data_IF_662051263044
#
_entry.id   IF_662051263044
#
_cell.length_a   1.000
_cell.length_b   1.000
_cell.length_c   1.000
_cell.angle_alpha   90.00
_cell.angle_beta   90.00
_cell.angle_gamma   90.00
#
_symmetry.space_group_name_H-M   'P 1'
#
loop_
_entity.id
_entity.type
_entity.pdbx_description
1 polymer ?
#
# COMPACT_ATOMS: atom_id res chain seq x y z
N UNK A 1 -15.66 16.71 -0.87
CA UNK A 1 -14.58 17.11 -0.34
C UNK A 1 -14.56 16.49 1.21
N UNK A 2 -13.95 15.86 2.02
CA UNK A 2 -12.16 15.57 1.69
C UNK A 2 -12.27 14.63 1.47
N UNK A 3 -12.37 13.45 1.04
CA UNK A 3 -12.25 11.95 0.79
C UNK A 3 -10.45 11.18 1.04
N UNK A 4 -9.80 12.22 0.08
CA UNK A 4 -8.28 12.61 0.17
C UNK A 4 -7.65 12.23 1.70
N UNK A 5 -7.12 13.36 1.83
CA UNK A 5 -7.25 13.97 3.78
C UNK A 5 -7.25 13.04 4.94
N UNK A 6 -8.87 12.40 4.68
CA UNK A 6 -9.29 11.43 5.55
C UNK A 6 -8.96 9.97 5.28
N UNK A 7 -8.91 10.03 4.35
CA UNK A 7 -8.35 8.27 4.08
C UNK A 7 -6.61 8.09 4.73
N UNK A 8 -5.85 9.12 4.50
CA UNK A 8 -4.38 9.32 4.90
C UNK A 8 -4.25 9.52 6.37
N UNK A 9 -5.70 10.49 6.82
CA UNK A 9 -5.35 10.53 8.22
C UNK A 9 -5.57 8.92 8.94
N UNK A 10 -6.60 8.34 8.24
CA UNK A 10 -7.56 7.26 9.52
C UNK A 10 -6.22 6.43 8.92
N UNK A 11 -5.52 5.98 8.26
CA UNK A 11 -4.31 5.25 7.82
C UNK A 11 -3.02 5.46 8.57
N UNK A 12 -2.64 6.86 8.51
CA UNK A 12 -1.63 7.24 9.23
C UNK A 12 -2.26 7.15 11.12
N UNK A 13 -3.28 7.20 11.26
CA UNK A 13 -3.90 6.94 12.70
C UNK A 13 -3.67 5.34 13.35
N UNK A 14 -3.91 4.63 12.01
CA UNK A 14 -4.01 3.06 12.40
C UNK A 14 -2.40 2.22 12.46
N UNK A 15 -1.66 3.35 11.61
CA UNK A 15 -0.13 2.79 11.56
C UNK A 15 0.29 3.72 13.31
N UNK A 16 0.34 4.50 13.58
CA UNK A 16 0.62 4.99 14.56
C UNK A 16 0.82 4.23 15.68
N UNK A 17 -1.02 3.63 16.35
CA UNK A 17 -0.75 2.74 17.43
C UNK A 17 -0.55 1.33 17.07
N UNK A 18 0.09 0.93 15.99
CA UNK A 18 0.81 -0.11 15.43
C UNK A 18 2.07 0.08 15.89
N UNK A 19 3.03 1.45 15.65
CA UNK A 19 3.84 1.73 16.22
C UNK A 19 4.47 2.10 17.61
N UNK A 20 3.19 2.53 18.74
CA UNK A 20 2.92 2.22 19.60
C UNK A 20 3.21 1.12 20.31
N UNK A 21 3.04 -0.14 19.63
CA UNK A 21 2.87 -1.33 19.80
C UNK A 21 4.40 -2.02 19.31
N UNK A 22 5.20 -1.35 18.80
CA UNK A 22 6.51 -1.54 18.75
C UNK A 22 6.93 -2.45 17.34
N UNK A 23 5.78 -2.80 16.44
CA UNK A 23 5.50 -3.88 15.83
C UNK A 23 5.75 -3.06 13.97
N UNK A 24 5.84 -1.63 14.08
CA UNK A 24 5.57 -1.16 12.73
C UNK A 24 7.06 -1.50 11.67
N UNK A 25 7.03 -1.64 10.39
CA UNK A 25 8.24 -1.55 9.82
C UNK A 25 7.62 -1.32 8.13
N UNK A 26 8.57 -0.54 8.04
CA UNK A 26 8.65 0.14 6.47
C UNK A 26 8.29 -1.00 5.34
N UNK A 27 7.47 -1.22 4.46
CA UNK A 27 6.97 -1.30 4.09
C UNK A 27 7.79 -1.85 2.31
N UNK A 28 8.38 -1.01 2.49
CA UNK A 28 9.79 -1.39 0.81
C UNK A 28 10.87 -1.69 1.47
N UNK A 29 11.13 -1.36 2.56
CA UNK A 29 13.06 -1.63 3.13
C UNK A 29 13.03 -3.14 4.28
N UNK A 30 11.68 -3.46 4.60
CA UNK A 30 11.58 -4.16 5.53
C UNK A 30 12.01 -3.97 7.47
N UNK A 31 12.64 -2.43 7.14
CA UNK A 31 13.33 -1.89 8.07
C UNK A 31 12.70 -1.42 9.31
N UNK A 32 12.57 -1.50 10.64
CA UNK A 32 11.83 -1.12 11.75
C UNK A 32 11.68 0.72 11.70
N UNK A 33 10.43 1.43 11.62
CA UNK A 33 10.40 2.38 11.49
C UNK A 33 10.51 2.70 13.05
N UNK A 34 11.32 3.72 13.25
CA UNK A 34 11.65 4.12 14.38
C UNK A 34 11.22 4.26 15.82
N UNK A 35 10.40 5.66 15.15
CA UNK A 35 9.38 6.66 15.50
C UNK A 35 8.36 7.30 14.73
N UNK A 36 7.55 7.90 15.24
CA UNK A 36 6.39 8.87 14.53
C UNK A 36 6.40 9.99 13.69
N UNK A 37 7.40 10.42 14.09
CA UNK A 37 8.38 11.49 13.55
C UNK A 37 9.23 10.97 11.48
N UNK A 38 9.60 9.69 12.09
CA UNK A 38 10.37 8.85 10.48
C UNK A 38 9.16 7.84 9.81
N UNK A 39 7.91 8.04 10.49
CA UNK A 39 6.81 7.30 9.80
C UNK A 39 6.13 8.45 8.82
N UNK A 40 5.93 7.62 7.69
CA UNK A 40 5.49 8.84 6.21
C UNK A 40 3.84 7.32 5.85
N UNK A 41 3.31 7.86 4.99
CA UNK A 41 2.32 7.26 4.04
C UNK A 41 2.73 7.13 2.67
N UNK A 42 2.94 6.42 1.99
CA UNK A 42 3.45 6.07 1.08
C UNK A 42 1.88 6.00 -0.25
N UNK A 43 1.89 6.31 -0.92
CA UNK A 43 1.18 5.63 -2.44
C UNK A 43 1.65 4.47 -3.03
N UNK A 44 1.28 3.01 -2.59
CA UNK A 44 1.84 2.13 -3.49
C UNK A 44 1.84 2.21 -5.10
N UNK A 45 0.43 2.18 -5.66
CA UNK A 45 0.39 3.00 -6.92
C UNK A 45 0.46 4.91 -7.12
N UNK A 46 1.54 5.26 -7.11
CA UNK A 46 1.35 6.84 -7.59
C UNK A 46 0.14 7.85 -7.85
N UNK A 47 -0.44 8.36 -6.26
CA UNK A 47 -1.36 9.40 -6.47
C UNK A 47 -1.51 10.59 -8.00
N UNK A 48 -0.42 10.63 -8.22
CA UNK A 48 0.12 11.19 -9.36
C UNK A 48 -0.50 10.70 -10.89
N UNK A 49 -0.54 9.21 -10.41
CA UNK A 49 -0.91 8.23 -12.02
C UNK A 49 -1.96 7.46 -11.57
N UNK A 50 -2.74 6.94 -10.28
CA UNK A 50 -3.58 6.19 -10.13
C UNK A 50 -4.83 6.68 -9.55
N UNK A 51 -4.82 8.40 -8.99
CA UNK A 51 -5.64 8.72 -8.57
C UNK A 51 -6.45 8.18 -7.58
N UNK A 52 -6.03 7.17 -6.40
CA UNK A 52 -6.59 6.42 -5.70
C UNK A 52 -6.03 6.86 -4.39
N UNK A 53 -7.35 7.15 -3.24
CA UNK A 53 -6.66 7.25 -1.83
C UNK A 53 -7.54 5.86 -1.39
N UNK A 54 -7.94 4.74 -1.33
CA UNK A 54 -8.25 3.55 -0.91
C UNK A 54 -6.57 2.96 0.17
N UNK A 55 -7.51 2.89 0.96
CA UNK A 55 -6.42 2.17 2.10
C UNK A 55 -5.54 1.40 2.13
N UNK A 56 -5.92 0.56 0.89
CA UNK A 56 -5.03 -0.63 0.50
C UNK A 56 -3.80 0.09 -0.50
N UNK A 57 -4.20 1.02 -0.82
CA UNK A 57 -3.17 1.93 -1.46
C UNK A 57 -1.99 2.81 -0.64
N UNK A 58 -2.27 2.44 0.76
CA UNK A 58 -1.80 3.51 1.80
C UNK A 58 -0.98 3.09 2.97
N UNK A 59 0.79 3.03 2.52
CA UNK A 59 1.19 1.97 3.17
C UNK A 59 2.20 2.79 4.10
N UNK A 60 2.68 2.27 5.67
CA UNK A 60 3.58 2.72 6.19
C UNK A 60 4.95 2.90 5.77
N UNK A 61 5.92 4.02 5.43
CA UNK A 61 7.12 3.77 4.87
C UNK A 61 8.09 4.62 5.62
N UNK A 62 9.37 4.40 5.72
CA UNK A 62 10.75 5.67 6.14
C UNK A 62 10.57 6.45 5.10
N UNK A 63 10.49 7.73 5.39
CA UNK A 63 10.50 8.83 4.88
C UNK A 63 11.66 8.93 3.83
N UNK A 64 13.11 8.74 4.08
CA UNK A 64 14.12 8.34 3.46
C UNK A 64 14.07 7.42 2.14
N UNK A 65 13.02 6.69 2.28
CA UNK A 65 12.48 5.22 1.05
C UNK A 65 11.81 6.03 0.71
N UNK A 66 10.67 6.83 1.00
CA UNK A 66 9.46 7.18 0.28
C UNK A 66 10.27 8.03 -0.87
N UNK A 67 11.10 9.28 -0.64
CA UNK A 67 11.31 9.94 -1.47
C UNK A 67 12.32 9.40 -2.39
N UNK A 68 12.93 8.33 -2.21
CA UNK A 68 13.59 7.42 -3.39
C UNK A 68 12.89 7.06 -3.99
N UNK A 69 11.35 6.52 -3.63
CA UNK A 69 10.43 5.66 -4.38
C UNK A 69 10.26 6.79 -5.10
N UNK A 70 9.25 8.40 -5.50
CA UNK A 70 8.67 9.15 -5.70
C UNK A 70 7.38 8.74 -6.70
N UNK A 71 7.16 8.80 -7.46
CA UNK A 71 6.07 8.39 -8.57
C UNK A 71 6.83 7.49 -8.98
N UNK A 72 7.35 6.83 -8.85
CA UNK A 72 7.84 5.68 -9.52
C UNK A 72 6.85 4.39 -9.27
N UNK A 73 6.54 3.50 -10.25
CA UNK A 73 5.93 2.45 -9.73
C UNK A 73 7.03 1.08 -9.25
N UNK A 74 6.46 0.69 -8.27
CA UNK A 74 6.86 -0.73 -7.86
C UNK A 74 7.23 -1.61 -8.96
N UNK A 75 8.30 -2.32 -9.34
CA UNK A 75 8.74 -3.23 -9.87
C UNK A 75 7.78 -4.85 -9.59
N UNK A 76 7.19 -5.40 -10.65
CA UNK A 76 6.26 -6.46 -10.16
C UNK A 76 7.19 -7.69 -9.46
N UNK A 77 8.28 -7.91 -9.63
CA UNK A 77 9.14 -9.00 -8.96
C UNK A 77 9.72 -8.44 -7.93
N UNK A 78 10.27 -7.35 -7.38
CA UNK A 78 9.58 -6.12 -6.07
C UNK A 78 8.61 -6.64 -5.24
N UNK A 79 7.38 -6.27 -5.89
CA UNK A 79 5.96 -6.08 -5.18
C UNK A 79 6.06 -7.90 -4.83
N UNK A 80 6.13 -8.97 -5.22
CA UNK A 80 6.09 -9.88 -4.58
C UNK A 80 7.26 -10.40 -3.82
N UNK A 81 8.57 -9.56 -3.61
CA UNK A 81 9.32 -10.23 -2.72
C UNK A 81 9.02 -9.42 -1.06
N UNK A 82 8.13 -8.27 -1.24
CA UNK A 82 7.49 -7.17 -0.27
C UNK A 82 6.25 -8.05 -0.08
N UNK A 83 5.57 -9.36 -0.31
CA UNK A 83 4.18 -9.60 -0.12
C UNK A 83 3.71 -9.70 1.32
N UNK A 84 4.79 -10.31 2.03
CA UNK A 84 4.71 -10.27 3.72
C UNK A 84 3.88 -8.94 4.26
N UNK A 85 5.06 -8.00 4.13
CA UNK A 85 4.85 -6.66 4.68
C UNK A 85 3.43 -5.90 3.95
N UNK A 86 3.49 -6.44 2.93
CA UNK A 86 2.21 -5.21 2.52
C UNK A 86 0.99 -6.07 2.80
N UNK A 87 0.86 -7.57 2.67
CA UNK A 87 -0.10 -8.12 3.22
C UNK A 87 -0.41 -7.70 4.95
N UNK A 88 0.80 -8.03 5.83
CA UNK A 88 0.39 -7.48 6.73
C UNK A 88 0.12 -5.76 7.26
N UNK A 89 0.42 -5.12 6.51
CA UNK A 89 -0.02 -3.98 6.57
C UNK A 89 -1.91 -3.74 6.23
N UNK A 90 -2.10 -4.21 4.98
CA UNK A 90 -3.23 -4.39 4.90
C UNK A 90 -4.43 -5.31 5.84
N UNK A 91 -4.05 -6.30 6.71
CA UNK A 91 -4.42 -7.03 7.94
C UNK A 91 -5.03 -5.90 8.91
N UNK A 92 -3.74 -5.37 9.11
CA UNK A 92 -3.76 -4.18 10.00
C UNK A 92 -4.99 -2.99 9.83
N UNK A 93 -5.47 -2.59 7.97
CA UNK A 93 -6.24 -2.15 7.85
C UNK A 93 -7.36 -2.53 8.35
N UNK A 94 -7.57 -3.69 7.81
CA UNK A 94 -8.60 -4.69 7.30
C UNK A 94 -9.29 -5.10 8.80
N UNK A 95 -8.61 -4.96 9.91
CA UNK A 95 -8.43 -5.05 11.13
C UNK A 95 -9.43 -3.80 12.19
N UNK A 96 -8.89 -2.37 11.42
CA UNK A 96 -9.19 -1.45 12.06
C UNK A 96 -10.56 -0.97 11.35
N UNK A 97 -10.64 -1.02 10.28
CA UNK A 97 -11.55 -0.90 9.34
C UNK A 97 -12.52 -1.71 7.62
N UNK A 98 -12.64 -3.02 8.51
CA UNK A 98 -13.20 -3.94 8.05
C UNK A 98 -13.78 -3.70 6.64
N UNK A 99 -15.10 -3.38 6.87
CA UNK A 99 -16.32 -2.43 6.01
C UNK A 99 -15.72 -2.09 4.95
N UNK A 100 -15.25 -0.62 5.31
CA UNK A 100 -14.15 0.29 4.29
C UNK A 100 -13.01 -0.41 3.24
N UNK A 101 -12.23 -0.83 3.86
CA UNK A 101 -11.46 -1.69 3.41
C UNK A 101 -11.46 -2.88 2.74
N UNK A 102 -12.41 -3.65 2.89
CA UNK A 102 -13.16 -4.95 1.70
C UNK A 102 -13.51 -4.40 0.78
N UNK A 103 -15.00 -3.29 0.84
CA UNK A 103 -15.26 -2.50 -0.18
C UNK A 103 -14.54 -1.52 -1.29
N UNK A 104 -13.54 -1.09 -1.04
CA UNK A 104 -12.26 -0.32 -1.58
C UNK A 104 -11.70 -1.18 -2.40
N UNK A 105 -11.17 -2.59 -1.93
CA UNK A 105 -10.01 -3.54 -2.70
C UNK A 105 -10.67 -4.07 -3.07
N UNK A 106 -12.20 -4.49 -3.28
CA UNK A 106 -12.94 -5.13 -4.17
C UNK A 106 -13.02 -4.40 -5.62
N UNK A 107 -13.56 -3.23 -5.08
CA UNK A 107 -13.84 -2.20 -6.27
C UNK A 107 -13.04 -2.01 -7.01
N UNK A 108 -11.97 -1.61 -6.53
CA UNK A 108 -10.39 -1.23 -7.56
C UNK A 108 -9.34 -1.97 -7.49
N UNK A 109 -9.03 -3.37 -6.77
CA UNK A 109 -7.80 -4.13 -7.12
C UNK A 109 -8.69 -5.67 -7.03
N UNK A 110 -9.00 -6.45 -6.54
CA UNK A 110 -9.33 -7.68 -6.77
C UNK A 110 -10.78 -8.15 -8.05
N UNK A 111 -11.55 -7.08 -7.56
CA UNK A 111 -12.85 -7.29 -8.15
C UNK A 111 -14.10 -7.67 -7.73
N UNK A 112 -14.97 -7.08 -7.99
CA UNK A 112 -16.56 -7.32 -7.08
C UNK A 112 -16.88 -8.53 -6.88
N UNK A 113 -16.69 -9.92 -7.52
CA UNK A 113 -17.00 -10.94 -7.48
C UNK A 113 -15.81 -11.99 -7.11
N UNK A 114 -14.87 -12.01 -6.27
CA UNK A 114 -13.52 -12.05 -6.45
C UNK A 114 -14.04 -13.09 -4.90
N UNK A 115 -13.69 -14.45 -4.77
CA UNK A 115 -13.77 -15.12 -3.56
C UNK A 115 -12.12 -14.37 -2.16
N UNK A 116 -13.30 -14.36 -1.31
CA UNK A 116 -12.43 -13.73 -0.09
C UNK A 116 -11.74 -15.29 0.27
N UNK A 117 -11.44 -16.38 0.64
CA UNK A 117 -10.95 -17.15 0.59
C UNK A 117 -9.29 -16.93 0.82
N UNK A 118 -9.30 -16.51 -0.69
CA UNK A 118 -7.47 -16.40 -1.26
C UNK A 118 -7.24 -14.61 -1.43
N UNK A 119 -7.90 -13.45 -0.89
CA UNK A 119 -7.96 -12.60 -1.76
C UNK A 119 -6.58 -11.58 -1.27
N UNK A 120 -5.97 -12.06 -0.23
CA UNK A 120 -4.34 -11.65 -0.33
C UNK A 120 -3.31 -12.27 -1.28
N UNK A 121 -3.79 -13.19 -2.16
CA UNK A 121 -2.84 -13.54 -3.24
C UNK A 121 -3.30 -12.82 -4.47
N UNK A 122 -4.74 -12.89 -4.69
CA UNK A 122 -5.04 -12.34 -5.87
C UNK A 122 -4.87 -10.75 -5.46
N UNK A 123 -4.89 -10.15 -4.73
CA UNK A 123 -4.66 -9.04 -4.58
C UNK A 123 -3.32 -8.23 -5.00
N UNK A 124 -2.56 -9.10 -4.41
CA UNK A 124 -1.00 -9.00 -4.98
C UNK A 124 -0.85 -9.47 -6.27
N UNK A 125 -1.10 -10.01 -6.85
CA UNK A 125 -1.04 -10.88 -8.40
C UNK A 125 -1.84 -9.58 -9.11
N UNK A 126 -3.23 -9.28 -8.90
CA UNK A 126 -3.67 -8.00 -9.72
C UNK A 126 -2.96 -6.60 -10.09
N UNK A 127 -2.73 -6.58 -8.57
CA UNK A 127 -1.23 -5.42 -8.71
C UNK A 127 -0.54 -5.23 -9.48
N UNK A 128 0.58 -6.75 -9.38
CA UNK A 128 1.68 -7.00 -10.12
C UNK A 128 1.21 -6.85 -11.31
N UNK A 129 0.01 -7.05 -12.23
CA UNK A 129 -0.10 -6.90 -13.35
C UNK A 129 -0.55 -5.64 -13.46
N UNK A 130 -1.02 -4.48 -12.42
CA UNK A 130 -1.19 -2.86 -13.04
C UNK A 130 -0.13 -2.31 -12.54
N UNK A 131 1.26 -2.72 -12.31
CA UNK A 131 2.28 -2.46 -11.96
C UNK A 131 3.13 -2.71 -13.61
N UNK A 132 3.00 -3.92 -14.39
CA UNK A 132 3.38 -4.43 -15.15
C UNK A 132 2.96 -3.85 -16.43
N UNK A 133 1.58 -3.41 -16.45
CA UNK A 133 0.64 -2.32 -17.40
C UNK A 133 1.57 -0.94 -17.45
N UNK A 134 1.61 -0.72 -16.23
CA UNK A 134 1.74 0.80 -16.01
C UNK A 134 3.38 1.34 -16.52
N UNK A 135 4.30 -0.23 -16.35
CA UNK A 135 5.44 0.14 -16.55
C UNK A 135 5.40 0.10 -18.52
N UNK A 136 5.51 -1.49 -18.85
CA UNK A 136 5.50 -1.68 -20.10
C UNK A 136 4.84 -1.20 -21.46
N UNK A 137 3.72 -0.94 -20.58
CA UNK A 137 2.29 -0.71 -21.72
C UNK A 137 2.50 1.05 -22.16
N UNK A 138 2.01 1.60 -20.45
CA UNK A 138 2.17 3.39 -20.22
C UNK A 138 3.59 4.00 -19.83
N UNK A 139 5.17 3.00 -19.74
CA UNK A 139 6.16 3.93 -20.16
C UNK A 139 6.36 4.45 -18.97
N UNK A 140 5.95 3.99 -17.38
CA UNK A 140 6.04 4.61 -16.29
C UNK A 140 7.51 3.82 -15.84
N UNK A 141 8.72 4.56 -15.28
CA UNK A 141 9.67 4.31 -14.60
C UNK A 141 9.41 2.77 -13.32
N UNK A 142 10.31 2.39 -13.74
CA UNK A 142 9.76 0.93 -12.23
C UNK A 142 11.06 1.45 -11.13
N UNK A 143 10.60 0.68 -10.24
CA UNK A 143 11.13 1.41 -8.83
C UNK A 143 11.27 -0.28 -8.25
N UNK A 144 12.75 -0.61 -7.57
CA UNK A 144 12.87 -1.37 -6.63
C UNK A 144 13.97 -0.77 -5.77
N UNK A 145 13.89 -1.43 -4.48
CA UNK A 145 15.11 -1.14 -3.33
C UNK A 145 16.27 -2.36 -3.61
#
# INVERSE_FOLDING_TARGET
MPTTERAIADARGIYRSALEGGGLRCVWSGRTIPSASEMHIDHLLPFSIWRNNDLWNLLPTLGSVNTKKSDRIPDPHFLKRRKEEIVGCWDLLHDRLPGRFEEEIRISLIGPRAPWSDWQDLAIEHLADKCTYLIEIRGYEAWAL
#
